data_IF_553006844677
#
_entry.id   IF_553006844677
#
_cell.length_a   1.000
_cell.length_b   1.000
_cell.length_c   1.000
_cell.angle_alpha   90.00
_cell.angle_beta   90.00
_cell.angle_gamma   90.00
#
_symmetry.space_group_name_H-M   'P 1'
#
loop_
_entity.id
_entity.type
_entity.pdbx_description
1 polymer ?
#
# COMPACT_ATOMS: atom_id res chain seq x y z
N UNK A 1 20.51 19.61 11.20
CA UNK A 1 20.07 18.15 11.32
C UNK A 1 18.47 18.10 12.13
N UNK A 2 17.77 17.11 11.48
CA UNK A 2 16.82 17.04 11.80
C UNK A 2 16.38 15.60 12.95
N UNK A 3 15.86 15.98 13.95
CA UNK A 3 16.29 15.00 15.09
C UNK A 3 14.97 14.17 14.87
N UNK A 4 14.68 12.66 15.02
CA UNK A 4 14.09 11.83 15.21
C UNK A 4 13.82 11.24 16.36
N UNK A 5 13.21 11.30 17.19
CA UNK A 5 12.92 10.68 18.70
C UNK A 5 12.23 9.39 18.38
N UNK A 6 13.07 8.48 18.82
CA UNK A 6 12.75 7.08 18.34
C UNK A 6 12.17 6.36 20.09
N UNK A 7 11.35 5.94 20.58
CA UNK A 7 11.29 4.97 21.98
C UNK A 7 12.41 4.52 22.23
N UNK A 8 12.91 4.22 23.32
CA UNK A 8 14.47 3.70 23.09
C UNK A 8 14.11 2.14 23.26
N UNK A 9 13.01 1.30 23.51
CA UNK A 9 12.81 0.03 23.42
C UNK A 9 12.19 -0.44 21.88
N UNK A 10 12.06 0.35 21.10
CA UNK A 10 11.62 0.47 19.94
C UNK A 10 13.00 0.33 19.26
N UNK A 11 13.90 1.38 19.51
CA UNK A 11 15.03 1.48 19.03
C UNK A 11 15.84 0.07 19.23
N UNK A 12 16.21 -0.31 20.47
CA UNK A 12 16.58 -1.37 20.89
C UNK A 12 16.33 -2.90 19.60
N UNK A 13 15.36 -3.58 19.87
CA UNK A 13 14.50 -4.24 18.94
C UNK A 13 15.17 -3.72 17.36
N UNK A 14 15.22 -2.77 17.18
CA UNK A 14 15.36 -2.08 15.30
C UNK A 14 17.05 -2.54 15.44
N UNK A 15 17.61 -1.87 16.75
CA UNK A 15 19.10 -2.95 16.37
C UNK A 15 19.52 -3.64 16.45
N UNK A 16 18.74 -4.59 17.26
CA UNK A 16 18.91 -5.97 17.17
C UNK A 16 18.33 -7.26 16.13
N UNK A 17 17.13 -6.48 16.19
CA UNK A 17 16.46 -7.01 14.68
C UNK A 17 18.39 -7.14 13.42
N UNK A 18 18.88 -5.39 13.32
CA UNK A 18 20.06 -5.45 12.25
C UNK A 18 20.56 -6.00 12.44
N UNK A 19 21.55 -6.27 13.78
CA UNK A 19 22.50 -7.20 14.24
C UNK A 19 22.46 -8.64 13.59
N UNK A 20 20.96 -9.48 13.97
CA UNK A 20 20.96 -10.23 13.84
C UNK A 20 21.17 -10.85 12.08
N UNK A 21 20.91 -9.76 11.19
CA UNK A 21 20.62 -10.05 10.15
C UNK A 21 21.27 -9.23 8.69
N UNK A 22 22.68 -9.16 9.82
CA UNK A 22 23.55 -8.43 8.91
C UNK A 22 23.03 -7.05 8.16
N UNK A 23 22.51 -6.69 8.92
CA UNK A 23 22.09 -5.06 7.78
C UNK A 23 22.47 -3.60 8.63
N UNK A 24 22.60 -2.81 7.43
CA UNK A 24 22.99 -1.49 8.26
C UNK A 24 21.26 -0.73 8.38
N UNK A 25 21.31 -0.53 9.83
CA UNK A 25 20.21 -0.21 10.52
C UNK A 25 19.62 1.01 9.75
N UNK A 26 20.58 1.89 9.32
CA UNK A 26 20.39 3.38 9.15
C UNK A 26 19.66 3.40 7.38
N UNK A 27 20.53 2.29 6.51
CA UNK A 27 19.73 2.28 4.78
C UNK A 27 19.12 1.10 5.07
N UNK A 28 18.61 0.50 5.85
CA UNK A 28 17.53 -0.23 6.07
C UNK A 28 15.77 0.59 6.76
N UNK A 29 16.02 1.63 7.65
CA UNK A 29 15.35 2.45 8.13
C UNK A 29 14.92 3.39 6.57
N UNK A 30 15.81 3.95 5.85
CA UNK A 30 15.86 4.62 5.24
C UNK A 30 15.33 3.87 3.68
N UNK A 31 15.67 2.88 3.07
CA UNK A 31 14.42 2.00 2.39
C UNK A 31 13.12 1.91 2.69
N UNK A 32 12.76 1.67 4.09
CA UNK A 32 11.51 1.14 4.20
C UNK A 32 10.50 2.84 4.51
N UNK A 33 11.27 3.71 4.89
CA UNK A 33 10.97 5.23 4.83
C UNK A 33 10.39 5.39 3.27
N UNK A 34 11.31 4.92 2.59
CA UNK A 34 11.08 5.45 1.28
C UNK A 34 10.06 4.27 0.48
N UNK A 35 10.14 2.99 0.87
CA UNK A 35 9.07 2.23 0.76
C UNK A 35 7.78 2.73 1.14
N UNK A 36 7.72 3.41 2.15
CA UNK A 36 6.26 4.55 2.69
C UNK A 36 5.42 5.03 1.45
N UNK A 37 6.87 6.36 1.12
CA UNK A 37 6.59 7.36 0.48
C UNK A 37 6.05 6.96 -0.98
N UNK A 38 6.97 5.73 -1.78
CA UNK A 38 6.66 5.36 -2.94
C UNK A 38 5.21 5.21 -2.92
N UNK A 39 4.48 4.56 -1.50
CA UNK A 39 3.31 3.99 -1.68
C UNK A 39 1.98 5.28 -1.83
N UNK A 40 2.67 5.90 -0.82
CA UNK A 40 2.03 7.26 -0.75
C UNK A 40 1.86 8.21 -2.38
N UNK A 41 2.85 8.33 -2.88
CA UNK A 41 3.56 9.01 -4.25
C UNK A 41 2.69 8.18 -5.15
N UNK A 42 3.00 7.07 -5.29
CA UNK A 42 2.40 6.13 -6.11
C UNK A 42 0.82 5.50 -6.44
N UNK A 43 0.83 5.29 -4.98
CA UNK A 43 -0.82 5.01 -5.17
C UNK A 43 -1.68 6.30 -5.14
N UNK A 44 -1.27 7.26 -4.56
CA UNK A 44 -1.68 8.64 -4.99
C UNK A 44 -2.26 8.50 -6.67
N UNK A 45 -1.18 8.79 -7.03
CA UNK A 45 -0.96 8.99 -8.59
C UNK A 45 -1.59 8.03 -9.45
N UNK A 46 -1.77 6.66 -8.75
CA UNK A 46 -2.31 5.62 -9.73
C UNK A 46 -3.58 5.01 -9.53
N UNK A 47 -3.99 5.28 -8.36
CA UNK A 47 -5.64 5.62 -7.90
C UNK A 47 -6.05 6.41 -8.76
N UNK A 48 -5.74 7.63 -8.95
CA UNK A 48 -6.99 8.19 -10.42
C UNK A 48 -6.18 8.03 -11.58
N UNK A 49 -6.05 6.83 -12.09
CA UNK A 49 -5.26 6.68 -13.60
C UNK A 49 -5.51 4.88 -13.66
N UNK A 50 -6.06 4.16 -12.50
CA UNK A 50 -6.66 2.95 -12.97
C UNK A 50 -8.00 2.39 -13.01
N UNK A 51 -8.23 2.38 -14.68
CA UNK A 51 -9.72 1.84 -15.25
C UNK A 51 -9.61 1.06 -14.42
N UNK A 52 -11.40 1.08 -13.17
CA UNK A 52 -11.57 0.42 -12.84
C UNK A 52 -12.27 -0.86 -12.90
N UNK A 53 -12.63 -0.37 -14.06
CA UNK A 53 -14.25 -1.06 -15.25
C UNK A 53 -13.01 -2.13 -15.76
N UNK A 54 -11.70 -1.96 -16.66
CA UNK A 54 -10.69 -2.90 -17.08
C UNK A 54 -10.21 -3.88 -15.96
N UNK A 55 -10.16 -3.17 -14.79
CA UNK A 55 -9.92 -4.77 -14.00
C UNK A 55 -10.80 -5.10 -13.45
N UNK A 56 -12.83 -4.82 -13.38
CA UNK A 56 -13.18 -5.73 -12.93
C UNK A 56 -13.66 -6.59 -14.28
N UNK A 57 -13.01 -6.47 -15.23
CA UNK A 57 -13.33 -6.87 -16.29
C UNK A 57 -12.28 -7.95 -16.57
N UNK A 58 -11.04 -7.78 -16.13
CA UNK A 58 -10.18 -9.06 -15.90
C UNK A 58 -10.70 -10.20 -15.15
N UNK A 59 -11.22 -9.48 -14.30
CA UNK A 59 -12.08 -10.63 -12.86
C UNK A 59 -13.00 -11.37 -13.61
N UNK A 60 -13.97 -11.09 -14.22
CA UNK A 60 -14.86 -11.63 -14.80
C UNK A 60 -14.62 -13.17 -15.02
N UNK A 61 -13.60 -13.65 -15.51
CA UNK A 61 -13.14 -15.04 -16.38
C UNK A 61 -12.99 -15.48 -14.54
N UNK A 62 -12.69 -15.32 -13.75
CA UNK A 62 -12.36 -15.89 -12.62
C UNK A 62 -13.44 -16.30 -11.50
N UNK A 63 -14.40 -14.96 -11.28
CA UNK A 63 -15.84 -14.54 -10.42
C UNK A 63 -16.77 -14.63 -11.40
N UNK A 64 -17.33 -15.54 -12.22
CA UNK A 64 -18.62 -15.03 -13.15
C UNK A 64 -19.65 -14.25 -12.18
N UNK A 65 -19.82 -14.09 -11.03
CA UNK A 65 -21.06 -13.29 -10.81
C UNK A 65 -20.68 -11.81 -10.74
N UNK A 66 -19.77 -11.04 -12.01
CA UNK A 66 -19.01 -10.30 -11.87
C UNK A 66 -19.96 -10.03 -13.29
N UNK A 67 -20.38 -10.86 -14.01
CA UNK A 67 -20.99 -10.49 -15.31
C UNK A 67 -22.91 -10.25 -15.07
N UNK A 68 -22.70 -10.17 -13.79
CA UNK A 68 -24.17 -9.49 -13.35
C UNK A 68 -23.90 -7.70 -13.24
N UNK A 69 -24.70 -6.96 -14.08
CA UNK A 69 -24.04 -5.41 -13.82
C UNK A 69 -24.39 -4.71 -12.38
N UNK A 70 -25.50 -5.05 -11.64
CA UNK A 70 -26.14 -4.60 -10.53
C UNK A 70 -24.51 -5.34 -9.19
N UNK A 71 -24.21 -6.53 -9.62
CA UNK A 71 -23.25 -7.03 -8.40
C UNK A 71 -22.10 -6.72 -8.94
N UNK A 72 -21.30 -6.12 -10.42
CA UNK A 72 -20.46 -5.42 -11.02
C UNK A 72 -20.09 -3.71 -10.64
N UNK A 73 -21.63 -3.07 -10.10
CA UNK A 73 -21.50 -2.04 -9.92
C UNK A 73 -21.59 -1.08 -8.12
N UNK A 74 -22.14 -2.56 -7.29
CA UNK A 74 -21.68 -2.70 -6.22
C UNK A 74 -19.98 -2.87 -5.66
N UNK A 75 -19.63 -3.51 -6.52
CA UNK A 75 -18.46 -4.06 -6.85
C UNK A 75 -16.95 -3.16 -6.58
N UNK A 76 -17.33 -2.18 -7.87
CA UNK A 76 -17.05 -1.05 -8.37
C UNK A 76 -17.17 0.32 -7.19
N UNK A 77 -18.48 0.53 -6.43
CA UNK A 77 -18.48 1.63 -5.61
C UNK A 77 -18.20 1.08 -4.22
N UNK A 78 -17.78 0.08 -3.85
CA UNK A 78 -17.07 -0.21 -2.83
C UNK A 78 -15.32 -0.18 -2.65
N UNK A 79 -15.15 -0.63 -3.83
CA UNK A 79 -13.65 -0.93 -3.97
C UNK A 79 -13.33 1.05 -4.07
N UNK A 80 -14.25 1.51 -4.74
CA UNK A 80 -14.23 3.24 -4.53
C UNK A 80 -14.27 3.88 -3.35
N UNK A 81 -15.28 3.60 -2.90
CA UNK A 81 -15.60 4.44 -1.43
C UNK A 81 -13.99 3.82 -0.46
N UNK A 82 -13.96 2.27 -0.19
CA UNK A 82 -12.85 1.69 0.44
C UNK A 82 -11.44 2.02 0.54
N UNK A 83 -11.02 2.34 -0.67
CA UNK A 83 -9.40 2.69 -1.29
C UNK A 83 -9.54 3.66 -2.28
N UNK A 84 -10.34 4.52 -3.13
CA UNK A 84 -10.33 5.07 -3.68
C UNK A 84 -10.46 6.44 -3.02
N UNK A 85 -11.75 6.40 -2.11
CA UNK A 85 -12.53 8.03 -1.85
C UNK A 85 -11.59 9.06 -0.74
N UNK A 86 -10.27 7.79 0.22
CA UNK A 86 -9.68 8.78 0.84
C UNK A 86 -8.60 9.39 0.14
N UNK A 87 -8.66 10.50 -0.71
CA UNK A 87 -7.33 11.32 -0.69
C UNK A 87 -7.30 12.21 -0.01
#
# INVERSE_FOLDING_TARGET
MNTINIDPIVLEKAQRYAQENDLDLSNYIEKQLKSLYIQEELFGKKRRTQDLDALLDSITGVLPEMTDEEVREECANYIEEKYLALG
#
